data_IF_535349610651
#
_entry.id   IF_535349610651
#
_cell.length_a   1.000
_cell.length_b   1.000
_cell.length_c   1.000
_cell.angle_alpha   90.00
_cell.angle_beta   90.00
_cell.angle_gamma   90.00
#
_symmetry.space_group_name_H-M   'P 1'
#
loop_
_entity.id
_entity.type
_entity.pdbx_description
1 polymer ?
#
# COMPACT_ATOMS: atom_id res chain seq x y z
N UNK A 1 12.12 -2.65 1.15
CA UNK A 1 13.09 -1.99 -0.02
C UNK A 1 13.16 -2.94 -0.86
N UNK A 2 13.44 -2.73 -2.25
CA UNK A 2 13.96 -3.70 -3.44
C UNK A 2 15.53 -3.55 -3.18
N UNK A 3 16.01 -5.00 -2.69
CA UNK A 3 17.36 -5.11 -2.52
C UNK A 3 18.58 -4.43 -3.79
N UNK A 4 19.52 -4.11 -3.11
CA UNK A 4 20.42 -2.83 -3.78
C UNK A 4 20.85 -3.46 -4.91
N UNK A 5 20.71 -3.10 -6.24
CA UNK A 5 21.54 -3.69 -7.23
C UNK A 5 22.97 -3.84 -7.35
N UNK A 6 24.06 -4.21 -7.79
CA UNK A 6 25.22 -4.73 -8.02
C UNK A 6 25.81 -5.39 -8.49
N UNK A 7 26.76 -5.57 -9.01
CA UNK A 7 27.29 -6.10 -10.23
C UNK A 7 27.36 -7.90 -9.99
N UNK A 8 27.10 -8.16 -9.07
CA UNK A 8 26.32 -9.42 -8.83
C UNK A 8 25.15 -9.38 -8.60
N UNK A 9 24.33 -8.87 -8.83
CA UNK A 9 22.57 -9.28 -9.52
C UNK A 9 22.48 -9.31 -10.64
N UNK A 10 21.70 -10.50 -11.27
CA UNK A 10 21.12 -11.16 -12.26
C UNK A 10 20.69 -9.79 -12.46
N UNK A 11 21.09 -9.77 -14.42
CA UNK A 11 20.55 -8.52 -15.03
C UNK A 11 18.90 -8.86 -15.30
N UNK A 12 17.85 -7.57 -15.41
CA UNK A 12 16.50 -7.41 -15.49
C UNK A 12 15.97 -8.41 -16.83
N UNK A 13 15.43 -8.87 -16.87
CA UNK A 13 14.90 -9.39 -18.17
C UNK A 13 13.75 -8.53 -18.89
N UNK A 14 13.47 -9.40 -20.00
CA UNK A 14 12.83 -8.70 -21.50
C UNK A 14 11.28 -8.44 -20.27
N UNK A 15 11.02 -7.05 -20.75
CA UNK A 15 9.66 -6.66 -20.41
C UNK A 15 9.71 -5.55 -18.83
N UNK A 16 11.04 -5.62 -18.66
CA UNK A 16 11.32 -4.46 -17.20
C UNK A 16 10.84 -3.17 -17.25
N UNK A 17 11.26 -2.66 -18.54
CA UNK A 17 11.12 -1.08 -18.81
C UNK A 17 10.00 -0.63 -19.22
N UNK A 18 8.58 -1.35 -19.71
CA UNK A 18 7.23 -1.24 -19.06
C UNK A 18 6.85 -0.96 -17.63
N UNK A 19 7.24 -1.66 -16.84
CA UNK A 19 7.35 -1.22 -15.31
C UNK A 19 8.06 -0.59 -14.72
N UNK A 20 9.53 -0.02 -15.15
CA UNK A 20 10.16 0.35 -14.05
C UNK A 20 9.54 1.55 -13.81
N UNK A 21 9.29 2.71 -14.22
CA UNK A 21 8.47 3.54 -13.87
C UNK A 21 7.55 3.95 -13.19
N UNK A 22 6.62 2.93 -12.98
CA UNK A 22 5.74 2.31 -11.85
C UNK A 22 6.16 1.77 -10.97
N UNK A 23 7.13 1.39 -10.39
CA UNK A 23 7.90 0.49 -9.16
C UNK A 23 8.71 1.68 -8.72
N UNK A 24 9.81 3.19 -9.55
CA UNK A 24 10.31 3.58 -8.95
C UNK A 24 9.35 4.52 -8.81
N UNK A 25 7.85 4.70 -8.90
CA UNK A 25 7.01 5.84 -8.12
C UNK A 25 7.02 4.97 -6.86
N UNK A 26 6.39 3.79 -6.55
CA UNK A 26 6.58 3.11 -5.74
C UNK A 26 7.69 3.17 -4.57
N UNK A 27 8.95 2.95 -5.03
CA UNK A 27 9.97 3.41 -4.17
C UNK A 27 10.15 4.47 -3.97
N UNK A 28 9.76 5.67 -4.65
CA UNK A 28 10.14 7.05 -3.71
C UNK A 28 8.74 7.14 -2.78
N UNK A 29 7.92 6.73 -3.20
CA UNK A 29 6.67 6.26 -2.23
C UNK A 29 7.36 6.29 -0.62
N UNK A 30 8.18 4.90 -1.43
CA UNK A 30 8.57 4.45 0.73
C UNK A 30 9.37 5.34 1.16
N UNK A 31 10.41 5.58 -0.03
CA UNK A 31 11.48 6.61 0.87
C UNK A 31 11.14 7.87 1.24
N UNK A 32 10.50 8.77 1.34
CA UNK A 32 9.71 10.02 1.20
C UNK A 32 8.93 9.55 2.13
N UNK A 33 8.60 8.17 3.37
CA UNK A 33 7.68 8.16 4.21
C UNK A 33 5.62 8.70 3.91
N UNK A 34 5.52 9.23 2.45
CA UNK A 34 4.52 10.21 2.78
C UNK A 34 2.95 10.10 2.11
N UNK A 35 2.33 9.39 2.14
CA UNK A 35 0.94 9.23 1.87
C UNK A 35 0.83 10.63 1.41
N UNK A 36 0.35 10.66 -0.16
CA UNK A 36 -0.28 11.39 -0.85
C UNK A 36 -1.06 12.75 -0.29
N UNK A 37 -0.37 14.06 -0.14
CA UNK A 37 -0.79 15.02 -0.42
C UNK A 37 -2.07 14.98 -0.89
N UNK A 38 -3.53 15.57 -0.19
CA UNK A 38 -4.06 15.99 -1.25
C UNK A 38 -4.26 17.08 -2.06
N UNK A 39 -3.13 17.38 -2.10
CA UNK A 39 -2.76 18.92 -3.25
C UNK A 39 -2.61 18.64 -4.28
N UNK A 40 -1.75 17.60 -4.47
CA UNK A 40 -1.78 17.41 -6.61
C UNK A 40 -3.20 17.40 -7.22
N UNK A 41 -4.29 16.70 -6.81
CA UNK A 41 -5.81 17.26 -6.91
C UNK A 41 -6.41 17.93 -6.60
N UNK A 42 -6.08 19.26 -5.58
CA UNK A 42 -6.36 20.44 -5.54
C UNK A 42 -5.35 21.08 -6.43
N UNK A 43 -4.63 21.35 -6.93
CA UNK A 43 -3.82 21.49 -8.07
C UNK A 43 -4.25 21.45 -9.57
N UNK A 44 -4.53 20.02 -10.31
CA UNK A 44 -5.28 19.89 -10.99
C UNK A 44 -7.30 20.48 -11.64
N UNK A 45 -7.24 21.05 -10.55
CA UNK A 45 -8.76 22.11 -10.48
C UNK A 45 -8.22 23.37 -10.25
N UNK A 46 -7.26 23.79 -9.61
CA UNK A 46 -7.00 25.24 -9.93
C UNK A 46 -6.73 25.88 -11.33
N UNK A 47 -7.11 27.43 -11.45
CA UNK A 47 -6.99 27.83 -12.54
C UNK A 47 -5.20 28.23 -13.16
N UNK A 48 -4.91 27.72 -14.37
CA UNK A 48 -3.38 28.04 -15.18
C UNK A 48 -3.05 28.96 -14.37
N UNK A 49 -3.24 30.36 -13.85
CA UNK A 49 -2.45 31.31 -13.49
C UNK A 49 -2.04 31.11 -12.12
N UNK A 50 -2.90 30.31 -11.06
CA UNK A 50 -2.36 30.03 -9.74
C UNK A 50 -1.78 28.92 -9.88
N UNK A 51 -1.58 27.99 -10.58
CA UNK A 51 -0.33 26.75 -10.87
C UNK A 51 0.83 26.57 -10.37
N UNK A 52 1.68 28.08 -10.75
CA UNK A 52 3.44 28.07 -10.52
C UNK A 52 3.47 28.98 -9.14
N UNK A 53 2.82 29.43 -8.80
CA UNK A 53 2.69 29.54 -7.20
C UNK A 53 2.52 28.61 -6.50
N UNK A 54 1.25 28.02 -6.51
CA UNK A 54 0.68 27.27 -5.66
C UNK A 54 1.66 25.72 -5.63
N UNK A 55 2.16 25.59 -6.23
CA UNK A 55 3.46 24.46 -7.27
C UNK A 55 4.90 24.91 -6.12
N UNK A 56 5.11 26.16 -6.00
CA UNK A 56 6.34 26.68 -5.88
C UNK A 56 6.11 26.41 -4.16
N UNK A 57 5.31 26.50 -3.60
CA UNK A 57 4.60 26.69 -2.21
C UNK A 57 4.70 25.09 -1.06
N UNK A 58 4.24 24.48 -2.64
CA UNK A 58 3.87 22.90 -2.59
C UNK A 58 5.57 21.82 -2.61
N UNK A 59 6.33 22.75 -3.33
CA UNK A 59 7.88 21.94 -3.73
C UNK A 59 8.49 22.61 -1.91
N UNK A 60 8.26 23.30 -1.50
CA UNK A 60 8.72 23.59 -0.27
C UNK A 60 8.27 22.71 0.92
N UNK A 61 7.02 22.52 1.12
CA UNK A 61 6.28 22.00 2.38
C UNK A 61 6.58 20.15 2.13
N UNK A 62 6.80 19.72 0.88
CA UNK A 62 7.30 18.66 0.56
C UNK A 62 8.52 18.04 1.58
N UNK A 63 9.28 19.44 1.90
CA UNK A 63 10.68 19.17 2.90
C UNK A 63 10.80 18.81 4.08
N UNK A 64 9.72 19.33 4.77
CA UNK A 64 9.01 18.96 6.44
C UNK A 64 8.28 17.59 6.09
N UNK A 65 9.74 16.76 6.63
CA UNK A 65 9.14 15.22 6.83
C UNK A 65 8.10 15.36 7.61
N UNK A 66 6.83 14.39 7.64
CA UNK A 66 5.84 14.08 8.59
C UNK A 66 6.18 14.45 10.01
N UNK A 67 6.19 15.00 10.79
CA UNK A 67 6.72 14.82 11.76
C UNK A 67 5.93 13.91 12.82
N UNK A 68 7.10 13.03 13.25
CA UNK A 68 6.54 11.45 13.66
C UNK A 68 6.05 12.28 15.13
N UNK A 69 5.60 13.52 15.50
CA UNK A 69 5.51 14.28 16.70
C UNK A 69 3.52 13.44 17.06
N UNK A 70 3.39 12.91 18.39
CA UNK A 70 1.79 12.35 18.18
C UNK A 70 1.31 11.27 17.84
N UNK A 71 1.93 10.47 16.58
CA UNK A 71 1.49 9.27 16.32
C UNK A 71 2.28 8.40 17.53
N UNK A 72 1.27 7.25 17.55
CA UNK A 72 1.60 5.84 17.89
C UNK A 72 2.62 5.04 17.09
N UNK A 73 3.58 4.56 17.63
CA UNK A 73 4.65 3.90 16.71
C UNK A 73 4.63 2.89 15.80
N UNK A 74 3.45 2.25 16.18
CA UNK A 74 2.88 1.71 14.98
C UNK A 74 2.03 2.41 13.72
N UNK A 75 1.85 3.65 13.97
CA UNK A 75 0.63 4.34 12.77
C UNK A 75 1.99 4.92 12.03
N UNK A 76 2.85 5.19 12.43
CA UNK A 76 4.08 5.78 11.44
C UNK A 76 4.50 4.52 10.34
N UNK A 77 4.59 3.35 10.47
CA UNK A 77 4.45 2.08 9.49
C UNK A 77 3.28 1.78 9.07
N UNK A 78 1.84 2.47 9.22
CA UNK A 78 1.01 1.99 7.59
C UNK A 78 1.14 2.09 6.87
N UNK A 79 1.53 4.12 6.81
CA UNK A 79 1.64 4.02 5.21
C UNK A 79 3.00 2.93 4.73
N UNK A 80 3.94 2.59 4.86
CA UNK A 80 4.89 1.54 4.13
C UNK A 80 4.51 0.65 3.94
N UNK A 81 3.75 -0.21 5.15
CA UNK A 81 2.60 -1.68 4.83
C UNK A 81 1.82 -0.95 3.71
N UNK A 82 0.88 -0.06 3.14
CA UNK A 82 0.26 -0.19 2.39
C UNK A 82 0.84 0.24 1.13
N UNK A 83 1.47 0.62 1.14
CA UNK A 83 2.92 1.07 -0.25
C UNK A 83 3.04 -0.52 -0.70
N UNK A 84 3.60 -0.82 0.01
CA UNK A 84 4.17 -2.40 0.31
C UNK A 84 2.60 -3.36 -0.53
N UNK A 85 1.90 -3.28 0.38
CA UNK A 85 0.67 -4.04 -0.54
C UNK A 85 0.17 -3.47 -1.72
N UNK A 86 -0.17 -2.32 -1.93
CA UNK A 86 -0.35 -2.02 -3.67
C UNK A 86 0.61 -2.42 -4.20
N UNK A 87 1.78 -2.22 -4.00
CA UNK A 87 3.06 -2.68 -5.03
C UNK A 87 2.99 -4.25 -5.46
N UNK A 88 2.70 -4.91 -4.30
CA UNK A 88 2.93 -6.09 -4.25
C UNK A 88 1.24 -6.65 -5.21
N UNK A 89 0.35 -5.86 -4.94
CA UNK A 89 -1.18 -6.39 -5.98
C UNK A 89 -0.96 -5.52 -7.76
N UNK A 90 -0.24 -4.86 -7.58
CA UNK A 90 -0.27 -4.46 -9.15
C UNK A 90 1.15 -5.42 -9.57
N UNK A 91 2.18 -5.75 -9.07
CA UNK A 91 2.38 -6.97 -10.11
C UNK A 91 1.69 -8.32 -9.82
N UNK A 92 1.12 -8.81 -8.71
CA UNK A 92 -0.15 -10.26 -8.78
C UNK A 92 -1.24 -10.03 -9.90
N UNK A 93 -1.53 -8.17 -10.64
CA UNK A 93 -2.56 -8.51 -11.14
C UNK A 93 -1.63 -8.33 -13.00
N UNK A 94 -0.95 -8.00 -12.77
CA UNK A 94 -0.12 -8.09 -14.26
C UNK A 94 0.31 -9.23 -14.48
N UNK A 95 0.40 -10.37 -14.07
CA UNK A 95 0.67 -11.46 -13.61
C UNK A 95 -0.27 -12.35 -14.14
N UNK A 96 -0.99 -12.83 -12.96
CA UNK A 96 -2.18 -13.67 -13.14
C UNK A 96 -3.60 -12.90 -13.86
N UNK A 97 -4.08 -11.68 -13.91
CA UNK A 97 -4.99 -11.08 -14.48
C UNK A 97 -5.00 -10.75 -15.97
N UNK A 98 -3.55 -10.23 -16.20
CA UNK A 98 -3.58 -9.07 -17.14
C UNK A 98 -2.47 -10.07 -18.13
N UNK A 99 -1.66 -11.00 -17.63
CA UNK A 99 -0.73 -12.15 -18.23
C UNK A 99 0.58 -11.33 -19.21
N UNK A 100 0.81 -9.93 -18.48
CA UNK A 100 0.99 -8.64 -19.07
C UNK A 100 2.84 -9.19 -19.04
N UNK A 101 3.33 -10.08 -18.25
CA UNK A 101 4.68 -10.08 -17.85
C UNK A 101 4.99 -11.51 -17.78
N UNK A 102 6.16 -11.95 -18.15
CA UNK A 102 6.77 -13.06 -18.48
C UNK A 102 7.15 -14.07 -16.72
N UNK A 103 6.96 -15.30 -16.72
CA UNK A 103 7.51 -16.16 -15.90
C UNK A 103 8.58 -15.83 -14.87
N UNK A 104 9.29 -15.63 -16.24
CA UNK A 104 10.90 -15.16 -15.65
C UNK A 104 11.10 -13.61 -15.02
N UNK A 105 10.74 -12.72 -15.62
CA UNK A 105 10.56 -11.40 -15.06
C UNK A 105 9.71 -11.62 -13.37
N UNK A 106 8.72 -12.27 -13.67
CA UNK A 106 7.91 -12.07 -12.02
C UNK A 106 8.59 -12.88 -11.12
N UNK A 107 9.07 -14.04 -11.40
CA UNK A 107 10.50 -14.77 -10.67
C UNK A 107 11.86 -13.86 -9.97
N UNK A 108 11.84 -13.25 -10.96
CA UNK A 108 13.12 -12.12 -10.71
C UNK A 108 12.37 -10.61 -9.88
N UNK A 109 11.62 -10.50 -10.19
CA UNK A 109 10.77 -9.75 -8.86
C UNK A 109 10.57 -9.68 -7.78
N UNK A 110 10.44 -10.65 -7.63
CA UNK A 110 10.36 -11.71 -6.10
C UNK A 110 11.75 -12.10 -5.90
N UNK A 111 12.49 -12.04 -6.59
CA UNK A 111 14.52 -12.55 -6.03
C UNK A 111 14.68 -11.17 -5.31
N UNK A 112 14.33 -10.21 -6.11
CA UNK A 112 14.48 -8.38 -6.11
C UNK A 112 13.98 -7.69 -4.56
N UNK A 113 12.74 -8.60 -4.66
CA UNK A 113 11.98 -7.60 -2.90
C UNK A 113 11.24 -6.76 -3.37
N UNK A 114 10.88 -6.64 -4.87
CA UNK A 114 9.77 -5.65 -5.62
C UNK A 114 8.62 -5.96 -4.65
N UNK A 115 8.18 -7.50 -4.53
CA UNK A 115 7.06 -7.81 -3.94
C UNK A 115 7.56 -8.55 -2.93
N UNK A 116 6.01 -9.13 -2.06
CA UNK A 116 6.39 -10.07 -1.00
C UNK A 116 5.37 -11.26 -1.47
N UNK A 117 6.69 -11.76 -1.64
CA UNK A 117 6.30 -13.23 -2.11
C UNK A 117 5.44 -14.41 -0.64
N UNK A 118 5.46 -14.16 0.50
CA UNK A 118 4.86 -14.25 1.60
C UNK A 118 3.02 -13.86 1.22
N UNK A 119 3.06 -12.51 1.05
CA UNK A 119 1.93 -11.97 0.89
C UNK A 119 1.40 -12.57 -0.47
N UNK A 120 1.73 -12.71 -1.41
CA UNK A 120 0.89 -13.23 -2.83
C UNK A 120 0.78 -14.84 -2.48
N UNK A 121 1.52 -15.95 -1.68
CA UNK A 121 1.09 -16.76 -1.77
C UNK A 121 0.21 -17.02 -1.22
N UNK A 122 -0.36 -15.88 0.35
CA UNK A 122 -1.35 -16.18 0.72
C UNK A 122 -2.68 -15.79 -0.10
N UNK A 123 -2.52 -14.98 -1.12
CA UNK A 123 -3.91 -14.27 -2.41
C UNK A 123 -4.20 -15.64 -2.82
N UNK A 124 -3.36 -16.23 -3.42
CA UNK A 124 -3.88 -17.70 -3.53
C UNK A 124 -4.56 -18.67 -2.74
N UNK A 125 -4.56 -18.37 -1.91
CA UNK A 125 -5.54 -19.61 -0.81
C UNK A 125 -7.00 -18.70 -0.86
N UNK A 126 -7.95 -19.34 -1.07
CA UNK A 126 -9.18 -19.30 -0.92
C UNK A 126 -10.10 -18.74 0.38
N UNK A 127 -11.10 -16.88 0.12
CA UNK A 127 -10.71 -16.79 1.61
C UNK A 127 -9.79 -15.79 1.98
N UNK A 128 -8.37 -15.45 1.32
CA UNK A 128 -7.55 -14.68 1.69
C UNK A 128 -7.59 -13.45 0.55
N UNK A 129 -8.05 -13.47 -0.71
CA UNK A 129 -8.05 -12.54 -1.73
C UNK A 129 -8.08 -11.25 -1.36
N UNK A 130 -8.32 -10.51 -0.16
CA UNK A 130 -8.55 -9.11 -0.10
C UNK A 130 -7.45 -9.43 1.30
N UNK A 131 -6.42 -10.03 1.43
CA UNK A 131 -5.69 -9.77 2.80
C UNK A 131 -4.41 -8.39 2.20
N UNK A 132 -4.59 -7.62 3.72
CA UNK A 132 -4.30 -6.58 3.47
C UNK A 132 -2.34 -6.77 3.81
N UNK A 133 -2.26 -7.59 5.04
CA UNK A 133 -0.85 -8.22 5.38
C UNK A 133 -0.61 -9.54 6.04
N UNK A 134 0.79 -9.99 6.12
CA UNK A 134 0.79 -11.27 6.45
C UNK A 134 0.95 -11.42 7.90
N UNK A 135 1.01 -10.57 8.68
CA UNK A 135 1.40 -10.31 10.01
C UNK A 135 -0.32 -10.73 10.52
N UNK A 136 -1.32 -10.01 9.64
CA UNK A 136 -2.57 -10.13 10.33
C UNK A 136 -3.20 -11.37 10.17
N UNK A 137 -2.53 -12.53 9.53
CA UNK A 137 -2.89 -13.68 9.69
C UNK A 137 -2.05 -14.44 10.72
N UNK A 138 -1.01 -14.04 11.30
CA UNK A 138 0.17 -14.85 12.36
C UNK A 138 -0.49 -15.09 13.13
N UNK A 139 -0.97 -16.19 14.02
CA UNK A 139 -1.46 -15.87 15.76
C UNK A 139 -0.27 -15.75 16.43
N UNK A 140 1.07 -15.86 15.93
CA UNK A 140 2.45 -15.51 16.83
C UNK A 140 2.07 -13.83 17.08
N UNK A 141 1.95 -13.58 16.22
CA UNK A 141 1.66 -11.79 16.98
C UNK A 141 0.28 -11.40 17.26
N UNK A 142 0.16 -12.33 18.03
CA UNK A 142 -1.82 -11.73 18.57
C UNK A 142 -1.01 -12.12 19.91
N UNK A 143 -1.75 -11.58 20.92
CA UNK A 143 -1.97 -11.57 22.40
C UNK A 143 -2.79 -13.04 22.79
N UNK A 144 -3.59 -13.60 22.24
CA UNK A 144 -4.14 -15.02 22.38
C UNK A 144 -4.06 -15.65 21.32
N UNK A 145 -3.18 -17.47 21.72
CA UNK A 145 -2.89 -18.36 20.78
C UNK A 145 -4.67 -18.29 19.77
N UNK A 146 -4.07 -18.93 18.41
CA UNK A 146 -4.96 -18.70 18.00
C UNK A 146 -6.03 -17.85 17.52
N UNK A 147 -5.92 -16.70 18.01
CA UNK A 147 -6.71 -15.32 17.47
C UNK A 147 -6.50 -14.91 16.20
N UNK A 148 -7.10 -13.77 15.35
CA UNK A 148 -6.30 -13.40 13.88
C UNK A 148 -7.11 -11.74 14.35
N UNK A 149 -6.04 -11.06 13.19
CA UNK A 149 -6.23 -9.54 13.77
C UNK A 149 -8.25 -9.41 13.23
N UNK A 150 -8.62 -8.57 13.98
CA UNK A 150 -9.93 -7.65 13.78
C UNK A 150 -10.37 -7.87 12.38
N UNK A 151 -9.34 -6.99 11.05
CA UNK A 151 -9.34 -7.33 9.57
C UNK A 151 -9.57 -8.26 9.43
N UNK A 152 -9.83 -9.06 9.81
CA UNK A 152 -10.47 -10.67 8.98
C UNK A 152 -11.94 -11.10 9.18
N UNK A 153 -12.37 -10.31 10.53
CA UNK A 153 -13.66 -10.63 10.86
C UNK A 153 -14.32 -9.79 9.93
N UNK A 154 -15.78 -10.60 9.34
CA UNK A 154 -16.56 -10.32 8.09
C UNK A 154 -17.28 -9.04 9.06
N UNK A 155 -17.85 -8.21 8.40
CA UNK A 155 -18.35 -7.03 9.12
C UNK A 155 -20.10 -7.01 9.61
N UNK A 156 -20.38 -8.46 9.08
CA UNK A 156 -21.64 -9.39 9.30
C UNK A 156 -21.50 -9.28 10.66
N UNK A 157 -20.58 -9.91 11.52
CA UNK A 157 -20.45 -10.02 13.14
C UNK A 157 -19.85 -9.06 13.60
N UNK A 158 -19.37 -8.12 13.20
CA UNK A 158 -19.42 -6.64 13.77
C UNK A 158 -20.81 -5.75 14.16
N UNK A 159 -21.13 -5.39 15.46
CA UNK A 159 -21.75 -4.77 15.96
C UNK A 159 -21.63 -3.17 14.77
N UNK A 160 -23.03 -3.08 14.84
CA UNK A 160 -23.08 -1.57 13.53
C UNK A 160 -22.69 -0.13 14.56
N UNK A 161 -21.63 0.22 14.12
CA UNK A 161 -20.77 1.15 14.73
C UNK A 161 -19.99 1.14 15.71
N UNK A 162 -19.07 0.37 15.32
CA UNK A 162 -17.81 -0.21 15.94
C UNK A 162 -16.73 0.52 15.27
N UNK A 163 -16.04 1.25 14.99
CA UNK A 163 -15.03 1.57 14.70
C UNK A 163 -14.34 0.70 14.80
N UNK A 164 -13.57 0.54 13.74
CA UNK A 164 -12.19 -0.65 13.82
C UNK A 164 -11.12 -0.65 13.28
N UNK A 165 -9.82 0.02 14.03
CA UNK A 165 -8.77 0.50 13.62
C UNK A 165 -7.64 -0.99 13.98
N UNK A 166 -6.95 -1.66 13.18
CA UNK A 166 -6.24 -2.99 13.28
C UNK A 166 -4.51 -1.94 13.52
N UNK A 167 -4.51 -2.41 14.69
CA UNK A 167 -2.56 -2.27 15.69
C UNK A 167 -1.67 -1.84 14.31
N UNK A 168 -1.96 -3.34 13.54
CA UNK A 168 -1.24 -3.55 12.15
C UNK A 168 -1.25 -2.96 10.93
N UNK A 169 -2.18 -2.50 10.96
CA UNK A 169 -2.84 -2.03 9.63
C UNK A 169 -4.06 -1.37 9.82
N UNK A 170 -3.74 -0.14 8.82
CA UNK A 170 -4.45 0.98 8.60
C UNK A 170 -4.59 0.43 7.26
N UNK A 171 -6.07 -0.04 6.37
CA UNK A 171 -6.43 -0.16 4.95
C UNK A 171 -7.50 0.70 4.69
N UNK A 172 -7.16 1.58 4.47
CA UNK A 172 -7.91 2.60 2.87
C UNK A 172 -7.92 1.95 1.98
N UNK A 173 -8.98 1.00 1.47
CA UNK A 173 -9.01 0.56 0.22
C UNK A 173 -10.24 1.65 -0.36
N UNK A 174 -9.24 2.57 -0.84
CA UNK A 174 -10.43 3.95 -1.20
C UNK A 174 -10.30 4.01 -2.84
N UNK A 175 -11.55 3.10 -3.18
CA UNK A 175 -12.03 3.68 -4.30
C UNK A 175 -13.52 4.48 -4.09
N UNK A 176 -13.87 5.59 -3.97
CA UNK A 176 -14.31 6.89 -4.56
C UNK A 176 -14.51 8.15 -4.38
N UNK A 177 -14.95 8.39 -5.75
CA UNK A 177 -14.92 9.35 -6.12
C UNK A 177 -16.07 10.79 -4.83
N UNK A 178 -15.47 12.01 -5.06
CA UNK A 178 -16.63 12.93 -5.02
C UNK A 178 -17.06 13.28 -3.24
N UNK A 179 -16.03 14.51 -3.17
CA UNK A 179 -16.95 15.08 -2.09
C UNK A 179 -17.54 15.58 -1.07
N UNK A 180 -16.28 16.33 -0.17
CA UNK A 180 -16.78 17.19 1.20
C UNK A 180 -16.90 16.74 2.26
N UNK A 181 -16.05 17.01 3.13
CA UNK A 181 -15.46 17.78 4.61
C UNK A 181 -16.13 16.61 5.60
N UNK A 182 -15.16 15.73 5.85
CA UNK A 182 -15.38 15.35 7.31
C UNK A 182 -13.86 14.98 7.10
N UNK A 183 -13.51 14.92 8.48
CA UNK A 183 -12.02 14.05 9.18
C UNK A 183 -12.50 12.69 9.47
N UNK A 184 -12.29 11.69 8.19
CA UNK A 184 -12.62 10.53 8.45
C UNK A 184 -11.08 9.88 8.36
N UNK A 185 -10.82 9.39 9.58
CA UNK A 185 -9.84 8.07 9.91
C UNK A 185 -10.81 7.16 8.66
N UNK A 186 -10.41 6.96 7.91
CA UNK A 186 -11.08 5.85 7.00
C UNK A 186 -10.35 4.53 7.03
N UNK A 187 -9.80 3.98 7.98
CA UNK A 187 -9.07 2.78 8.16
C UNK A 187 -9.76 1.42 7.66
N UNK A 188 -9.03 0.27 7.48
CA UNK A 188 -9.83 -1.16 7.38
C UNK A 188 -11.40 -0.90 7.38
N UNK A 189 -11.58 -0.96 5.83
CA UNK A 189 -12.83 -1.69 5.35
C UNK A 189 -12.91 -3.14 5.37
N UNK A 190 -12.78 -4.15 6.36
CA UNK A 190 -12.38 -5.47 6.25
C UNK A 190 -11.06 -6.15 5.05
N UNK A 191 -11.08 -7.30 5.87
CA UNK A 191 -9.96 -7.90 4.92
C UNK A 191 -10.16 -9.22 4.23
N UNK A 192 -11.40 -9.46 4.63
CA UNK A 192 -12.28 -11.03 4.42
C UNK A 192 -12.48 -10.57 2.81
N UNK A 193 -12.87 -11.74 2.32
CA UNK A 193 -12.94 -11.70 0.96
C UNK A 193 -14.53 -11.51 0.68
N UNK A 194 -15.17 -11.73 1.79
CA UNK A 194 -16.62 -11.65 1.76
C UNK A 194 -17.57 -9.98 2.06
N UNK A 195 -16.76 -8.90 2.31
CA UNK A 195 -17.25 -8.14 2.58
C UNK A 195 -16.99 -6.69 1.10
#
# INVERSE_FOLDING_TARGET
>A
MPKIRTNRTKPPPEGFEDIEGVLDEYERKMRDGNQFNSFFFFLSLSPKKKRKKLMRGYIWYTAESATHEGKRKNESVWPIIRINHTRSRYIYDLYYKREAISRDLFDWLLDQDYADANLIAKWKRTGFEGLCCARCVQSRDMNYAGSVCICRVPKANLKPGTVVECVHCESHIVFCFFLVKLSVYLGCRGCASGD
#
